data_IF_459782670298
#
_entry.id   IF_459782670298
#
_cell.length_a   1.000
_cell.length_b   1.000
_cell.length_c   1.000
_cell.angle_alpha   90.00
_cell.angle_beta   90.00
_cell.angle_gamma   90.00
#
_symmetry.space_group_name_H-M   'P 1'
#
loop_
_entity.id
_entity.type
_entity.pdbx_description
1 polymer ?
#
# COMPACT_ATOMS: atom_id res chain seq x y z
N UNK A 1 -13.31 -24.48 -7.03
CA UNK A 1 -13.07 -23.07 -7.80
C UNK A 1 -11.16 -23.28 -7.63
N UNK A 2 -10.69 -23.02 -8.76
CA UNK A 2 -8.97 -22.82 -8.81
C UNK A 2 -8.66 -21.48 -8.03
N UNK A 3 -7.88 -21.03 -7.37
CA UNK A 3 -7.94 -20.16 -6.33
C UNK A 3 -6.37 -19.75 -7.35
N UNK A 4 -6.30 -18.27 -8.12
CA UNK A 4 -5.22 -18.09 -8.90
C UNK A 4 -5.07 -16.94 -8.42
N UNK A 5 -3.52 -16.85 -7.96
CA UNK A 5 -2.85 -16.30 -7.61
C UNK A 5 -1.77 -15.64 -8.12
N UNK A 6 -2.00 -14.47 -9.02
CA UNK A 6 -1.34 -13.54 -9.63
C UNK A 6 -0.10 -12.74 -8.97
N UNK A 7 0.91 -12.61 -8.84
CA UNK A 7 1.66 -11.90 -8.25
C UNK A 7 2.78 -11.75 -9.54
N UNK A 8 2.39 -10.01 -10.32
CA UNK A 8 3.24 -9.88 -11.11
C UNK A 8 4.66 -9.65 -10.27
N UNK A 9 5.65 -10.12 -10.30
CA UNK A 9 6.91 -10.10 -10.36
C UNK A 9 8.05 -9.53 -10.67
N UNK A 10 8.49 -8.31 -11.68
CA UNK A 10 9.81 -8.19 -11.65
C UNK A 10 10.68 -8.30 -10.74
N UNK A 11 11.39 -8.94 -10.69
CA UNK A 11 12.74 -9.03 -8.46
C UNK A 11 12.01 -9.55 -7.60
N UNK A 12 12.69 -10.71 -7.16
CA UNK A 12 12.83 -11.30 -5.89
C UNK A 12 13.12 -10.45 -4.86
N UNK A 13 13.24 -9.10 -4.78
CA UNK A 13 13.72 -8.48 -3.75
C UNK A 13 12.97 -8.83 -2.10
N UNK A 14 13.68 -8.79 -1.14
CA UNK A 14 13.20 -9.35 -0.26
C UNK A 14 14.43 -8.69 1.10
N UNK A 15 13.69 -8.33 2.20
CA UNK A 15 14.03 -7.72 3.44
C UNK A 15 14.20 -8.45 4.58
N UNK A 16 14.61 -9.98 4.63
CA UNK A 16 15.10 -11.04 5.80
C UNK A 16 16.31 -10.91 6.51
N UNK A 17 16.38 -11.51 7.52
CA UNK A 17 17.08 -11.95 8.01
C UNK A 17 16.64 -13.14 8.57
N UNK A 18 17.39 -14.26 8.84
CA UNK A 18 17.77 -15.62 8.83
C UNK A 18 16.19 -16.24 10.40
N UNK A 19 14.97 -15.73 10.52
CA UNK A 19 14.32 -16.15 11.31
C UNK A 19 12.68 -16.22 10.39
N UNK A 20 12.60 -17.59 10.61
CA UNK A 20 10.61 -17.46 10.06
C UNK A 20 9.68 -17.19 11.16
N UNK A 21 8.59 -16.02 10.58
CA UNK A 21 7.81 -15.82 10.99
C UNK A 21 6.40 -16.85 11.11
N UNK A 22 5.79 -17.12 12.21
CA UNK A 22 4.90 -18.11 12.47
C UNK A 22 4.18 -18.37 11.45
N UNK A 23 3.74 -17.34 10.63
CA UNK A 23 2.94 -17.36 8.99
C UNK A 23 3.83 -18.18 7.90
N UNK A 24 4.65 -18.43 8.34
CA UNK A 24 5.59 -18.91 7.13
C UNK A 24 6.19 -18.32 6.02
N UNK A 25 6.60 -17.00 6.44
CA UNK A 25 7.45 -16.17 5.88
C UNK A 25 8.97 -16.26 6.17
N UNK A 26 9.06 -16.27 4.46
CA UNK A 26 11.12 -16.65 4.76
C UNK A 26 11.61 -15.61 4.35
N UNK A 27 11.16 -14.14 4.36
CA UNK A 27 11.40 -13.17 3.41
C UNK A 27 11.18 -11.78 3.87
N UNK A 28 10.74 -11.80 4.68
CA UNK A 28 10.47 -10.73 5.61
C UNK A 28 11.18 -10.27 7.00
N UNK A 29 11.35 -9.12 6.94
CA UNK A 29 11.91 -8.96 8.73
C UNK A 29 11.52 -6.78 8.56
N UNK A 30 12.80 -6.38 9.15
CA UNK A 30 12.43 -5.24 9.73
C UNK A 30 13.65 -4.01 8.81
N UNK A 31 13.20 -3.29 8.31
CA UNK A 31 13.55 -2.11 7.59
C UNK A 31 15.45 -1.57 8.16
N UNK A 32 15.12 -1.60 9.64
CA UNK A 32 15.47 -0.64 10.59
C UNK A 32 17.34 -1.49 10.80
N UNK A 33 16.57 -3.13 10.87
CA UNK A 33 17.51 -4.20 11.63
C UNK A 33 17.91 -4.72 10.18
N UNK A 34 17.43 -5.00 9.23
CA UNK A 34 17.57 -5.99 7.98
C UNK A 34 18.04 -5.46 6.72
N UNK A 35 17.97 -4.22 7.00
CA UNK A 35 18.43 -3.75 5.68
C UNK A 35 19.83 -3.37 5.24
N UNK A 36 20.62 -2.99 6.14
CA UNK A 36 22.23 -2.95 5.85
C UNK A 36 22.69 -4.34 5.23
N UNK A 37 21.81 -5.27 5.34
CA UNK A 37 23.06 -6.76 5.36
C UNK A 37 22.20 -7.50 3.98
N UNK A 38 21.04 -6.78 3.97
CA UNK A 38 19.94 -7.46 2.64
C UNK A 38 20.23 -7.21 1.42
N UNK A 39 21.45 -8.06 0.24
CA UNK A 39 21.70 -7.63 -0.76
C UNK A 39 20.02 -7.91 -2.12
N UNK A 40 19.25 -8.59 -1.10
CA UNK A 40 18.09 -9.03 -1.98
C UNK A 40 16.77 -7.72 -1.80
N UNK A 41 17.92 -6.56 -0.75
CA UNK A 41 16.47 -5.49 -0.66
C UNK A 41 16.43 -4.44 -1.71
N UNK A 42 15.50 -3.81 -2.30
CA UNK A 42 15.07 -3.24 -3.53
C UNK A 42 16.20 -2.01 -3.07
N UNK A 43 16.61 -1.50 -4.00
CA UNK A 43 17.16 -0.10 -3.68
C UNK A 43 16.23 0.73 -3.89
N UNK A 44 16.11 1.39 -2.50
CA UNK A 44 15.28 3.04 -2.53
C UNK A 44 15.65 4.18 -3.44
N UNK A 45 14.73 4.54 -4.18
CA UNK A 45 15.15 5.86 -4.98
C UNK A 45 14.29 6.96 -4.73
N UNK A 46 15.10 8.07 -4.88
CA UNK A 46 14.18 9.40 -5.05
C UNK A 46 14.86 10.22 -6.50
N UNK A 47 13.92 10.84 -7.01
CA UNK A 47 13.95 11.98 -8.30
C UNK A 47 14.48 12.84 -7.63
N UNK A 48 15.96 13.46 -8.35
CA UNK A 48 16.60 14.43 -8.09
C UNK A 48 16.92 15.14 -9.60
N UNK A 49 16.53 16.11 -9.92
CA UNK A 49 16.40 17.23 -11.51
C UNK A 49 15.86 15.87 -12.46
N UNK A 50 14.90 14.88 -12.41
CA UNK A 50 14.35 14.09 -12.85
C UNK A 50 15.20 13.03 -13.06
N UNK A 51 16.48 12.42 -12.20
CA UNK A 51 17.46 10.98 -12.19
C UNK A 51 17.16 10.70 -11.27
N UNK A 52 16.75 9.62 -10.73
CA UNK A 52 16.89 8.47 -9.91
C UNK A 52 18.31 8.66 -9.02
N UNK A 53 17.99 8.86 -7.76
CA UNK A 53 19.26 8.72 -6.76
C UNK A 53 19.01 7.46 -6.04
N UNK A 54 19.38 7.18 -5.34
CA UNK A 54 19.66 6.19 -4.54
C UNK A 54 19.34 6.76 -2.76
N UNK A 55 18.17 6.84 -2.06
CA UNK A 55 18.20 7.48 -0.96
C UNK A 55 19.12 6.41 0.35
N UNK A 56 20.07 6.58 0.77
CA UNK A 56 20.91 6.43 1.77
C UNK A 56 20.42 5.37 2.64
N UNK A 57 20.81 4.02 3.21
CA UNK A 57 20.03 3.57 4.08
C UNK A 57 20.10 3.86 5.32
N UNK A 58 21.12 4.20 5.55
CA UNK A 58 21.11 5.55 6.83
C UNK A 58 20.30 6.58 7.28
N UNK A 59 19.53 6.74 5.85
CA UNK A 59 18.46 8.14 6.08
C UNK A 59 16.87 6.96 7.16
N UNK A 60 17.01 6.00 7.43
CA UNK A 60 16.28 5.09 8.22
C UNK A 60 16.74 4.89 9.19
N UNK A 61 17.80 5.73 10.07
CA UNK A 61 18.08 5.63 10.93
C UNK A 61 17.24 6.20 11.86
N UNK A 62 16.88 5.70 13.34
CA UNK A 62 15.62 6.76 14.50
C UNK A 62 14.59 5.39 14.09
N UNK A 63 14.35 4.95 13.07
CA UNK A 63 12.92 3.84 12.48
C UNK A 63 12.52 3.12 13.46
N UNK A 64 13.81 2.57 14.58
CA UNK A 64 13.29 1.48 15.46
C UNK A 64 12.49 2.43 16.33
N UNK A 65 12.23 3.66 16.60
CA UNK A 65 11.62 4.33 17.16
C UNK A 65 10.26 3.91 16.91
N UNK A 66 9.87 4.00 15.32
CA UNK A 66 8.85 3.57 15.38
C UNK A 66 8.29 2.19 14.04
N UNK A 67 9.20 1.51 14.64
CA UNK A 67 9.29 -0.03 14.49
C UNK A 67 7.95 -0.53 13.94
N UNK A 68 6.82 -0.68 15.27
CA UNK A 68 5.50 -1.42 15.03
C UNK A 68 4.47 -0.52 13.77
N UNK A 69 4.98 0.47 13.71
CA UNK A 69 4.26 1.00 12.56
C UNK A 69 4.74 1.13 11.05
N UNK A 70 5.61 0.96 11.06
CA UNK A 70 6.36 1.35 9.53
C UNK A 70 7.59 0.60 9.05
N UNK A 71 7.73 -0.47 9.87
CA UNK A 71 9.20 -0.96 9.57
C UNK A 71 8.90 -2.51 9.11
N UNK A 72 8.18 -2.95 8.74
CA UNK A 72 8.39 -4.50 8.27
C UNK A 72 8.57 -4.35 6.79
N UNK A 73 9.51 -5.11 6.29
CA UNK A 73 9.45 -5.08 4.88
C UNK A 73 9.38 -6.86 4.86
N UNK A 74 8.69 -6.63 3.21
CA UNK A 74 8.30 -8.26 3.04
C UNK A 74 8.64 -8.31 1.31
N UNK A 75 9.01 -9.22 0.84
CA UNK A 75 8.70 -9.54 -1.00
C UNK A 75 7.46 -9.88 -0.88
N UNK A 76 7.00 -9.22 -2.37
CA UNK A 76 5.42 -9.94 -2.79
C UNK A 76 4.63 -11.51 -2.40
N UNK A 77 6.33 -12.29 -2.61
CA UNK A 77 5.72 -13.92 -2.16
C UNK A 77 5.20 -14.24 -0.76
N UNK A 78 6.01 -13.32 0.03
CA UNK A 78 5.65 -13.45 1.51
C UNK A 78 4.25 -12.09 1.65
N UNK A 79 3.74 -11.51 1.33
CA UNK A 79 2.78 -10.49 1.57
C UNK A 79 1.62 -11.82 0.75
N UNK A 80 1.92 -12.20 -0.61
CA UNK A 80 1.00 -12.70 -0.87
C UNK A 80 0.03 -14.31 -0.15
N UNK A 81 1.30 -15.03 1.05
CA UNK A 81 0.90 -15.80 2.17
C UNK A 81 0.24 -15.42 3.34
N UNK A 82 0.51 -13.83 3.54
CA UNK A 82 -0.51 -13.01 4.88
C UNK A 82 -1.58 -13.17 4.21
N UNK A 83 -1.95 -12.44 2.63
CA UNK A 83 -3.10 -12.05 1.79
C UNK A 83 -3.81 -13.72 2.27
N UNK A 84 -3.36 -14.48 1.84
CA UNK A 84 -3.84 -15.60 1.91
C UNK A 84 -4.09 -16.16 3.75
N UNK A 85 -3.37 -15.74 4.38
CA UNK A 85 -3.83 -16.03 5.76
C UNK A 85 -5.09 -15.21 6.17
N UNK A 86 -5.13 -13.95 6.12
CA UNK A 86 -6.16 -13.10 5.84
C UNK A 86 -7.31 -13.43 5.57
N UNK A 87 -7.23 -14.11 4.21
CA UNK A 87 -8.59 -14.30 3.37
C UNK A 87 -8.55 -15.76 4.05
N UNK A 88 -8.10 -16.64 4.68
CA UNK A 88 -8.24 -17.92 5.25
C UNK A 88 -8.70 -17.90 6.91
N UNK A 89 -9.12 -16.38 7.52
CA UNK A 89 -9.51 -16.05 8.63
C UNK A 89 -8.92 -16.44 9.64
N UNK A 90 -7.49 -16.56 9.80
CA UNK A 90 -6.86 -16.42 10.29
C UNK A 90 -5.71 -18.04 10.63
N UNK A 91 -6.25 -18.89 9.31
CA UNK A 91 -5.68 -20.04 9.57
C UNK A 91 -3.88 -19.93 8.21
N UNK A 92 -3.04 -20.64 8.96
CA UNK A 92 -1.84 -20.99 8.24
C UNK A 92 -2.19 -21.91 6.72
N UNK A 93 -0.91 -21.80 6.24
CA UNK A 93 -0.65 -22.74 5.32
C UNK A 93 -0.88 -24.16 5.69
N UNK A 94 -1.11 -25.08 6.95
CA UNK A 94 -1.22 -26.07 7.24
C UNK A 94 -2.47 -26.13 8.15
N UNK A 95 -3.58 -25.17 7.56
CA UNK A 95 -5.20 -25.17 7.83
C UNK A 95 -5.15 -24.79 9.70
N UNK A 96 -3.78 -24.65 10.63
CA UNK A 96 -3.79 -24.02 11.47
C UNK A 96 -4.07 -22.84 12.11
N UNK A 97 -5.42 -23.09 13.22
CA UNK A 97 -6.06 -21.53 13.51
C UNK A 97 -4.49 -20.92 14.51
N UNK A 98 -3.96 -19.58 14.16
CA UNK A 98 -3.42 -18.55 14.82
C UNK A 98 -3.78 -17.61 15.00
N UNK A 99 -4.72 -17.53 14.27
CA UNK A 99 -5.62 -15.74 15.08
C UNK A 99 -7.15 -16.38 15.00
N UNK A 100 -7.66 -16.32 16.45
CA UNK A 100 -9.24 -16.56 16.19
C UNK A 100 -10.15 -15.60 15.13
N UNK A 101 -10.97 -16.47 14.43
CA UNK A 101 -12.18 -15.90 13.20
C UNK A 101 -12.26 -14.59 13.83
N UNK A 102 -13.32 -14.77 14.90
CA UNK A 102 -14.30 -13.15 15.63
C UNK A 102 -12.83 -12.53 16.01
N UNK A 103 -11.59 -12.62 16.63
CA UNK A 103 -10.69 -11.49 17.06
C UNK A 103 -10.21 -10.87 15.30
N UNK A 104 -9.72 -11.58 14.54
CA UNK A 104 -9.39 -11.23 13.25
C UNK A 104 -10.72 -9.97 12.59
N UNK A 105 -12.29 -10.64 12.65
CA UNK A 105 -13.15 -9.93 12.15
C UNK A 105 -13.66 -9.03 12.98
N UNK A 106 -13.23 -8.59 14.51
CA UNK A 106 -13.31 -7.52 15.39
C UNK A 106 -11.97 -6.16 14.12
N UNK A 107 -11.25 -6.81 13.93
CA UNK A 107 -10.26 -5.60 13.40
C UNK A 107 -10.57 -4.79 12.07
N UNK A 108 -11.40 -5.86 11.21
CA UNK A 108 -12.04 -5.01 9.99
C UNK A 108 -13.42 -3.88 10.51
N UNK A 109 -14.03 -4.31 11.73
CA UNK A 109 -14.85 -3.52 12.26
C UNK A 109 -14.11 -1.79 12.04
N UNK A 110 -15.34 -0.53 11.68
CA UNK A 110 -15.27 0.75 11.65
C UNK A 110 -15.03 1.20 12.69
N UNK A 111 -13.95 2.01 13.18
CA UNK A 111 -14.33 2.61 14.53
C UNK A 111 -13.79 4.64 14.53
N UNK A 112 -13.96 4.51 12.90
CA UNK A 112 -13.65 6.18 12.65
C UNK A 112 -13.96 6.38 11.07
N UNK A 113 -14.83 7.23 10.94
CA UNK A 113 -15.61 7.29 9.50
C UNK A 113 -14.98 8.48 9.12
N UNK A 114 -13.98 8.26 7.67
CA UNK A 114 -13.57 9.14 7.00
C UNK A 114 -14.42 10.57 6.42
N UNK A 115 -14.58 11.40 6.89
CA UNK A 115 -15.69 12.48 6.26
C UNK A 115 -15.29 12.86 4.84
N UNK A 116 -15.99 13.66 4.38
CA UNK A 116 -15.80 13.83 2.54
C UNK A 116 -14.93 14.54 2.01
N UNK A 117 -13.45 15.33 3.71
CA UNK A 117 -12.88 15.76 3.35
C UNK A 117 -11.52 15.14 3.13
N UNK A 118 -11.35 13.91 2.96
CA UNK A 118 -10.40 13.21 2.46
C UNK A 118 -9.75 14.04 0.69
N UNK A 119 -9.24 14.65 1.04
CA UNK A 119 -8.57 15.42 -0.18
C UNK A 119 -7.61 14.45 -1.02
N UNK A 120 -6.79 13.61 -0.26
CA UNK A 120 -5.75 12.31 -0.76
C UNK A 120 -6.50 11.56 -1.80
N UNK A 121 -8.24 11.55 -1.72
CA UNK A 121 -8.79 10.61 -2.83
C UNK A 121 -9.84 11.28 -3.68
N UNK A 122 -9.96 12.80 -3.77
CA UNK A 122 -10.75 13.46 -4.16
C UNK A 122 -10.49 13.23 -5.83
N UNK A 123 -9.30 13.05 -6.84
CA UNK A 123 -9.21 12.24 -8.11
C UNK A 123 -9.76 11.12 -8.21
N UNK A 124 -10.20 10.49 -7.18
CA UNK A 124 -10.06 8.93 -7.08
C UNK A 124 -11.88 8.39 -7.74
N UNK A 125 -12.47 9.42 -7.62
CA UNK A 125 -14.30 9.34 -8.07
C UNK A 125 -14.81 9.29 -9.21
N UNK A 126 -16.19 8.89 -9.43
CA UNK A 126 -16.48 9.77 -11.01
C UNK A 126 -16.92 11.55 -10.74
N UNK A 127 -16.91 11.98 -11.93
CA UNK A 127 -16.56 11.39 -13.37
C UNK A 127 -14.88 11.29 -13.56
N UNK A 128 -14.04 11.81 -12.35
CA UNK A 128 -12.48 11.99 -12.64
C UNK A 128 -11.97 10.47 -13.36
N UNK A 129 -12.45 9.40 -12.69
CA UNK A 129 -12.20 8.01 -13.32
C UNK A 129 -13.68 7.20 -13.88
N UNK A 130 -13.73 6.78 -14.60
CA UNK A 130 -14.81 5.94 -15.05
C UNK A 130 -14.82 5.13 -13.54
N UNK A 131 -14.42 4.02 -12.28
CA UNK A 131 -15.26 3.48 -11.19
C UNK A 131 -14.36 4.39 -10.26
N UNK A 132 -15.38 4.37 -9.22
CA UNK A 132 -14.91 5.39 -8.05
C UNK A 132 -14.21 4.11 -7.37
N UNK A 133 -12.91 5.00 -6.52
CA UNK A 133 -12.47 3.87 -5.49
C UNK A 133 -12.63 5.13 -4.09
N UNK A 134 -13.03 4.52 -3.11
CA UNK A 134 -13.37 5.21 -1.98
C UNK A 134 -12.52 4.67 -1.00
N UNK A 135 -11.82 5.58 0.31
CA UNK A 135 -11.60 4.76 1.31
C UNK A 135 -12.29 5.71 2.70
N UNK A 136 -13.45 4.73 3.26
CA UNK A 136 -14.51 5.57 3.73
C UNK A 136 -14.67 5.22 5.23
N UNK A 137 -13.31 4.32 5.58
CA UNK A 137 -13.50 4.54 7.22
C UNK A 137 -12.15 3.99 7.24
N UNK A 138 -11.61 4.31 8.87
CA UNK A 138 -10.29 3.33 9.63
C UNK A 138 -11.18 2.41 10.45
N UNK A 139 -10.44 1.11 10.57
CA UNK A 139 -10.18 0.36 11.64
C UNK A 139 -9.42 0.01 11.77
N UNK A 140 -9.07 -1.15 12.98
CA UNK A 140 -7.61 -1.32 13.95
C UNK A 140 -6.73 -1.61 12.79
N UNK A 141 -5.74 -0.72 12.36
CA UNK A 141 -4.77 -1.25 11.26
C UNK A 141 -5.30 -1.30 9.95
N UNK A 142 -6.51 -0.96 9.74
CA UNK A 142 -6.95 -1.14 8.00
C UNK A 142 -7.85 0.57 7.61
N UNK A 143 -7.88 0.62 6.44
CA UNK A 143 -8.56 1.43 5.94
C UNK A 143 -9.55 0.68 4.84
N UNK A 144 -10.78 0.86 5.06
CA UNK A 144 -12.05 0.39 4.30
C UNK A 144 -12.60 1.27 3.43
N UNK A 145 -12.85 0.85 2.66
CA UNK A 145 -13.67 1.24 1.33
C UNK A 145 -14.48 0.85 0.28
N UNK A 146 -14.85 1.17 -0.84
CA UNK A 146 -15.37 0.13 -2.03
C UNK A 146 -14.83 0.65 -3.47
N UNK A 147 -14.73 -0.64 -3.96
CA UNK A 147 -14.35 -0.48 -5.30
C UNK A 147 -15.07 -1.42 -6.15
N UNK A 148 -16.12 -0.79 -6.92
CA UNK A 148 -17.07 -1.71 -8.19
C UNK A 148 -18.27 -2.10 -6.86
N UNK A 149 -18.65 -1.29 -6.27
CA UNK A 149 -19.17 -1.64 -4.79
C UNK A 149 -19.11 -2.63 -3.95
N UNK A 150 -17.90 -3.49 -4.16
CA UNK A 150 -16.89 -4.51 -3.13
C UNK A 150 -16.71 -3.90 -2.32
N UNK A 151 -16.92 -3.98 -0.86
CA UNK A 151 -16.23 -3.39 0.23
C UNK A 151 -14.49 -4.39 0.29
N UNK A 152 -13.56 -3.53 0.84
CA UNK A 152 -12.59 -3.53 0.49
C UNK A 152 -11.89 -3.05 2.28
N UNK A 153 -10.83 -4.10 2.49
CA UNK A 153 -9.80 -3.48 3.51
C UNK A 153 -8.34 -3.29 2.79
N UNK A 154 -7.78 -2.43 3.39
CA UNK A 154 -6.25 -1.73 2.98
C UNK A 154 -5.86 -0.77 3.65
N UNK A 155 -4.20 -1.33 3.12
CA UNK A 155 -3.02 -0.47 3.96
C UNK A 155 -2.05 -0.11 3.18
N UNK A 156 -2.08 1.22 3.49
CA UNK A 156 -0.65 2.05 2.12
C UNK A 156 0.39 2.49 3.02
N UNK A 157 1.69 1.95 2.16
CA UNK A 157 2.93 2.69 3.11
C UNK A 157 3.59 3.40 2.65
N UNK A 158 4.33 4.56 2.69
CA UNK A 158 5.13 5.83 2.09
C UNK A 158 6.54 5.40 3.27
N UNK A 159 7.79 5.24 2.61
CA UNK A 159 8.77 5.50 3.37
C UNK A 159 9.41 6.16 2.03
N UNK A 160 10.62 7.16 2.04
CA UNK A 160 11.54 7.45 1.33
C UNK A 160 11.91 6.68 0.54
N UNK A 161 11.94 7.17 -0.78
CA UNK A 161 12.05 5.51 -1.55
C UNK A 161 11.26 4.66 -1.94
N UNK A 162 10.28 4.05 -1.05
CA UNK A 162 9.39 2.98 -0.96
C UNK A 162 8.09 3.63 -0.92
N UNK A 163 7.12 2.46 -1.80
CA UNK A 163 5.68 3.10 -1.81
C UNK A 163 4.79 1.48 -1.66
N UNK A 164 4.08 1.77 -0.93
CA UNK A 164 3.47 -0.02 -1.05
C UNK A 164 1.81 0.07 -0.96
N UNK A 165 1.13 -0.57 -1.58
CA UNK A 165 -0.63 -0.67 -1.00
C UNK A 165 -0.63 -1.97 -1.42
N UNK A 166 -1.30 -2.75 0.32
CA UNK A 166 -2.59 -3.91 -0.04
C UNK A 166 -3.89 -3.27 -0.11
N UNK A 167 -4.70 -4.02 -0.75
CA UNK A 167 -6.20 -4.30 -0.57
C UNK A 167 -6.69 -6.07 -0.35
N UNK A 168 -7.29 -5.53 0.27
CA UNK A 168 -7.86 -7.28 0.35
C UNK A 168 -9.86 -6.75 0.42
N UNK A 169 -10.10 -8.08 -0.55
CA UNK A 169 -11.88 -8.18 -0.43
C UNK A 169 -12.14 -9.65 0.22
N UNK A 170 -12.17 -9.25 1.16
CA UNK A 170 -12.52 -10.99 2.10
C UNK A 170 -13.74 -11.83 1.75
N UNK A 171 -14.68 -11.35 1.11
CA UNK A 171 -15.95 -11.68 0.58
C UNK A 171 -15.83 -11.54 -0.77
N UNK A 172 -14.70 -12.00 -1.69
CA UNK A 172 -14.47 -11.98 -2.81
C UNK A 172 -13.23 -12.93 -2.62
N UNK A 173 -12.52 -13.47 -1.89
CA UNK A 173 -11.94 -14.17 -1.44
C UNK A 173 -10.09 -13.87 -2.59
N UNK A 174 -10.17 -12.04 -2.82
CA UNK A 174 -9.21 -11.74 -3.42
C UNK A 174 -8.22 -10.58 -2.51
N UNK A 175 -6.80 -10.53 -3.10
CA UNK A 175 -6.42 -9.62 -2.35
C UNK A 175 -5.14 -9.35 -3.21
N UNK A 176 -4.52 -8.04 -3.56
CA UNK A 176 -3.12 -7.40 -4.02
C UNK A 176 -2.54 -6.44 -3.05
N UNK A 177 -1.45 -6.97 -2.98
CA UNK A 177 0.00 -6.17 -2.87
C UNK A 177 0.76 -5.66 -4.02
N UNK A 178 0.92 -4.53 -3.68
CA UNK A 178 1.82 -3.23 -4.89
C UNK A 178 2.27 -3.11 -3.88
N UNK A 179 3.53 -3.07 -4.59
CA UNK A 179 5.45 -2.22 -4.21
C UNK A 179 6.41 -1.98 -4.73
N UNK A 180 6.89 -0.65 -5.31
CA UNK A 180 7.76 0.04 -5.71
C UNK A 180 8.69 0.75 -4.85
N UNK A 181 10.10 1.47 -5.52
CA UNK A 181 10.79 2.33 -5.26
C UNK A 181 10.70 3.34 -6.31
N UNK A 182 10.53 4.37 -5.32
CA UNK A 182 10.74 5.85 -6.51
C UNK A 182 9.69 6.85 -5.33
N UNK A 183 9.79 8.21 -5.83
CA UNK A 183 9.03 9.47 -4.87
C UNK A 183 7.85 8.69 -4.51
N UNK A 184 7.37 9.45 -3.05
CA UNK A 184 5.93 9.65 -2.82
C UNK A 184 5.27 10.74 -3.39
N UNK A 185 4.41 10.92 -2.38
CA UNK A 185 3.21 11.80 -2.95
C UNK A 185 2.07 11.41 -3.74
N UNK A 186 0.99 12.29 -4.34
CA UNK A 186 0.12 12.40 -4.89
C UNK A 186 0.35 11.02 -6.28
N UNK A 187 1.02 11.31 -7.35
CA UNK A 187 1.50 10.80 -8.03
C UNK A 187 1.78 9.19 -7.90
N UNK A 188 2.39 8.91 -6.52
CA UNK A 188 2.82 7.70 -6.06
C UNK A 188 1.67 6.77 -6.20
N UNK A 189 1.32 7.45 -5.01
CA UNK A 189 -0.62 7.15 -4.26
C UNK A 189 -1.50 6.79 -5.81
N UNK A 190 -1.94 7.74 -6.80
CA UNK A 190 -2.46 7.37 -8.19
C UNK A 190 -1.74 5.99 -8.67
N UNK A 191 -0.40 5.80 -8.56
CA UNK A 191 0.22 4.86 -9.56
C UNK A 191 -0.04 3.07 -8.90
N UNK A 192 -0.11 3.27 -7.62
CA UNK A 192 -0.13 2.07 -6.58
C UNK A 192 -1.68 1.59 -6.59
N UNK A 193 -2.59 3.07 -6.71
CA UNK A 193 -4.14 2.33 -6.28
C UNK A 193 -4.53 2.11 -7.67
N UNK A 194 -4.17 2.74 -8.99
CA UNK A 194 -4.18 2.01 -10.32
C UNK A 194 -3.65 0.77 -10.90
N UNK A 195 -2.29 0.31 -10.21
CA UNK A 195 -1.83 -0.64 -9.97
C UNK A 195 -2.58 -1.78 -9.41
N UNK A 196 -3.34 -1.58 -8.27
CA UNK A 196 -4.06 -1.80 -7.12
C UNK A 196 -5.73 -2.34 -8.04
N UNK A 197 -6.45 -1.44 -8.64
CA UNK A 197 -7.37 -1.43 -9.51
C UNK A 197 -7.46 -2.82 -10.64
N UNK A 198 -6.07 -2.39 -11.35
CA UNK A 198 -5.91 -2.89 -12.55
C UNK A 198 -6.01 -5.12 -11.92
N UNK A 199 -5.18 -5.19 -11.32
CA UNK A 199 -5.19 -6.45 -11.02
C UNK A 199 -6.20 -7.28 -10.61
N UNK A 200 -7.03 -6.13 -9.26
CA UNK A 200 -8.22 -6.62 -9.24
C UNK A 200 -9.71 -6.85 -9.97
N UNK A 201 -9.30 -6.13 -11.13
CA UNK A 201 -10.07 -6.25 -11.96
C UNK A 201 -10.26 -7.36 -13.45
N UNK A 202 -9.18 -7.44 -13.48
CA UNK A 202 -8.34 -8.70 -13.72
C UNK A 202 -8.98 -10.41 -12.92
N UNK A 203 -8.68 -9.81 -11.89
CA UNK A 203 -8.69 -11.35 -10.78
C UNK A 203 -10.45 -11.43 -10.58
N UNK A 204 -11.57 -10.22 -10.18
CA UNK A 204 -12.56 -10.17 -10.37
C UNK A 204 -13.68 -10.29 -11.54
N UNK A 205 -13.08 -9.86 -12.64
CA UNK A 205 -13.71 -9.59 -14.14
C UNK A 205 -13.36 -10.22 -15.54
N UNK A 206 -11.98 -10.01 -15.55
CA UNK A 206 -11.19 -10.31 -16.44
C UNK A 206 -10.81 -9.60 -17.54
N UNK A 207 -11.06 -8.51 -17.12
CA UNK A 207 -10.76 -7.13 -17.89
C UNK A 207 -10.61 -5.98 -17.13
N UNK A 208 -9.51 -4.74 -16.78
CA UNK A 208 -9.63 -3.24 -16.72
C UNK A 208 -10.63 -2.46 -17.23
N UNK A 209 -10.58 -1.61 -17.09
CA UNK A 209 -11.66 -0.48 -17.31
C UNK A 209 -10.44 0.59 -17.99
N UNK A 210 -9.09 0.37 -17.85
CA UNK A 210 -8.04 0.94 -18.86
C UNK A 210 -7.06 0.13 -19.16
N UNK A 211 -6.03 0.79 -20.20
CA UNK A 211 -4.94 -0.60 -20.40
C UNK A 211 -3.53 0.99 -20.85
N UNK A 212 -2.49 0.30 -21.07
CA UNK A 212 -1.12 1.02 -21.40
C UNK A 212 -1.05 2.34 -21.90
N UNK A 213 -2.18 2.72 -22.98
CA UNK A 213 -2.48 3.79 -23.52
C UNK A 213 -3.46 4.28 -23.07
N UNK A 214 -3.90 4.34 -21.89
CA UNK A 214 -5.10 5.58 -20.87
C UNK A 214 -4.16 5.16 -19.59
N UNK A 215 -3.58 4.86 -19.42
CA UNK A 215 -3.28 4.72 -18.03
C UNK A 215 -2.23 6.19 -17.24
N UNK A 216 -1.83 6.91 -17.75
CA UNK A 216 -1.15 7.85 -18.36
C UNK A 216 -2.17 9.65 -17.60
N UNK A 217 -2.63 8.76 -19.05
CA UNK A 217 -4.18 10.07 -19.11
C UNK A 217 -4.82 10.18 -17.35
N UNK A 218 -5.28 9.23 -17.54
CA UNK A 218 -5.70 8.50 -16.27
C UNK A 218 -5.03 9.14 -14.73
N UNK A 219 -3.50 8.51 -14.81
CA UNK A 219 -3.56 9.09 -13.41
C UNK A 219 -2.97 10.55 -13.38
N UNK A 220 -2.87 11.10 -14.25
CA UNK A 220 -2.19 12.70 -14.53
C UNK A 220 -4.04 13.20 -14.08
N UNK A 221 -5.20 12.86 -14.42
CA UNK A 221 -6.04 13.51 -13.99
C UNK A 221 -6.44 13.27 -12.29
N UNK A 222 -6.16 12.21 -12.19
CA UNK A 222 -6.49 12.05 -10.51
C UNK A 222 -5.84 12.91 -9.77
N UNK A 223 -4.73 12.71 -10.33
CA UNK A 223 -3.05 13.76 -9.56
C UNK A 223 -3.85 15.04 -10.00
N UNK A 224 -3.99 15.88 -10.60
CA UNK A 224 -4.92 17.28 -11.36
C UNK A 224 -5.37 17.60 -10.16
N UNK A 225 -6.66 16.65 -9.76
CA UNK A 225 -7.85 16.83 -9.29
C UNK A 225 -7.56 16.97 -7.55
N UNK A 226 -6.66 15.83 -7.38
CA UNK A 226 -6.70 15.72 -6.13
C UNK A 226 -5.95 17.33 -5.80
N UNK A 227 -4.52 17.33 -6.20
CA UNK A 227 -3.90 18.81 -5.91
C UNK A 227 -4.34 20.00 -6.45
N UNK A 228 -5.51 20.09 -6.71
CA UNK A 228 -6.62 21.28 -6.67
C UNK A 228 -7.51 21.50 -5.58
N UNK A 229 -7.50 20.22 -4.78
CA UNK A 229 -8.52 19.81 -3.66
C UNK A 229 -7.78 19.92 -2.54
N UNK A 230 -6.22 19.73 -2.52
CA UNK A 230 -5.47 20.33 -1.07
C UNK A 230 -5.25 22.08 -0.82
N UNK A 231 -6.11 22.15 -0.16
CA UNK A 231 -5.70 23.47 0.16
C UNK A 231 -4.65 23.91 0.14
N UNK A 232 -3.61 25.19 -0.32
CA UNK A 232 -2.66 25.51 -0.87
C UNK A 232 -2.29 26.28 0.63
N UNK A 233 -1.73 26.09 1.82
CA UNK A 233 -1.01 26.46 3.05
C UNK A 233 -1.31 28.36 2.60
N UNK A 234 -2.04 28.91 3.01
CA UNK A 234 -1.99 30.07 2.92
C UNK A 234 -0.80 30.91 3.98
N UNK A 235 0.41 31.44 3.01
CA UNK A 235 1.40 32.14 3.55
C UNK A 235 1.74 31.45 4.69
N UNK A 236 2.46 30.95 4.96
CA UNK A 236 3.58 30.75 6.01
C UNK A 236 4.15 31.76 6.87
N UNK A 237 3.19 33.17 7.47
CA UNK A 237 4.43 34.38 7.81
C UNK A 237 5.87 33.67 8.37
N UNK A 238 6.85 34.62 7.96
CA UNK A 238 7.78 34.76 8.38
C UNK A 238 7.75 35.12 10.39
N UNK A 239 7.50 34.41 10.95
CA UNK A 239 8.24 34.24 12.54
C UNK A 239 9.27 34.38 12.65
N UNK A 240 10.30 35.11 11.74
CA UNK A 240 11.70 35.37 12.62
C UNK A 240 11.46 35.88 13.72
N UNK A 241 11.36 35.43 14.55
CA UNK A 241 12.05 35.75 16.05
C UNK A 241 13.30 34.77 16.22
N UNK A 242 14.38 35.18 16.21
CA UNK A 242 15.49 34.98 16.86
C UNK A 242 15.56 34.69 18.18
N UNK A 243 15.31 33.27 19.11
CA UNK A 243 15.59 32.76 20.22
C UNK A 243 16.83 33.74 20.62
N UNK A 244 16.28 34.54 21.41
CA UNK A 244 17.65 35.19 22.29
C UNK A 244 18.20 34.32 23.41
#
# INVERSE_FOLDING_TARGET
>A
MRRELWAVTRGTNSCASTSSIASGWRNAGFVHVDAKDNSRLATPVHSYDGKPVPVPLDAYRGQEIIAAASSVCASASDMAKWISFILNMGKNQNNEQVVADDALMSTFRSVQTRNGDDTRTAGFSQPTIQVSYTRDSNALGWIKGHYRGYPFISQDGSLPGYETLTTILPKRNVGVFTAFTGDGGARAYAAKTLTNIFALDLLLHGQPWFDANSVCNTMDKMVDVTMASEERPSYVGRTSEAVR
#
